data_IF_463828183088
#
_entry.id   IF_463828183088
#
_cell.length_a   1.000
_cell.length_b   1.000
_cell.length_c   1.000
_cell.angle_alpha   90.00
_cell.angle_beta   90.00
_cell.angle_gamma   90.00
#
_symmetry.space_group_name_H-M   'P 1'
#
loop_
_entity.id
_entity.type
_entity.pdbx_description
1 polymer ?
#
# COMPACT_ATOMS: atom_id res chain seq x y z
N UNK A 1 -12.50 0.45 -10.17
CA UNK A 1 -11.96 -0.49 -8.80
C UNK A 1 -10.58 -0.99 -9.18
N UNK A 2 -10.28 -1.58 -7.40
CA UNK A 2 -8.49 -1.58 -7.90
C UNK A 2 -8.48 -3.12 -8.54
N UNK A 3 -7.56 -3.01 -8.95
CA UNK A 3 -7.25 -4.19 -10.30
C UNK A 3 -5.97 -4.78 -9.65
N UNK A 4 -5.36 -4.27 -9.08
CA UNK A 4 -4.22 -4.83 -8.17
C UNK A 4 -4.26 -6.17 -7.18
N UNK A 5 -2.86 -6.91 -6.39
CA UNK A 5 -3.57 -7.97 -5.55
C UNK A 5 -3.93 -7.53 -4.29
N UNK A 6 -5.09 -8.25 -4.22
CA UNK A 6 -6.49 -8.46 -3.47
C UNK A 6 -6.40 -8.81 -2.17
N UNK A 7 -6.49 -8.41 -1.21
CA UNK A 7 -6.36 -9.01 0.36
C UNK A 7 -5.43 -8.39 1.03
N UNK A 8 -4.90 -8.80 2.71
CA UNK A 8 -4.83 -7.72 3.86
C UNK A 8 -3.02 -7.64 3.12
N UNK A 9 -2.34 -6.94 2.92
CA UNK A 9 -1.10 -6.50 2.65
C UNK A 9 -0.30 -6.76 3.83
N UNK A 10 0.90 -7.58 4.41
CA UNK A 10 1.98 -7.27 5.35
C UNK A 10 3.27 -7.19 4.92
N UNK A 11 3.86 -6.69 6.55
CA UNK A 11 5.07 -6.61 6.21
C UNK A 11 6.11 -7.66 6.78
N UNK A 12 6.27 -8.18 5.83
CA UNK A 12 8.06 -9.76 6.35
C UNK A 12 9.11 -8.99 6.30
N UNK A 13 9.80 -9.51 6.83
CA UNK A 13 11.63 -9.67 6.92
C UNK A 13 11.68 -10.55 5.95
N UNK A 14 12.64 -10.50 5.08
CA UNK A 14 13.19 -11.48 4.51
C UNK A 14 14.77 -11.40 4.59
N UNK A 15 15.57 -11.79 5.69
CA UNK A 15 16.27 -12.24 6.11
C UNK A 15 17.50 -12.83 5.33
N UNK A 16 17.28 -13.69 4.70
CA UNK A 16 17.69 -14.92 3.99
C UNK A 16 17.32 -15.30 2.32
N UNK A 17 17.06 -14.33 1.75
CA UNK A 17 16.98 -13.80 0.30
C UNK A 17 18.14 -14.37 -0.72
N UNK A 18 18.37 -15.11 -1.00
CA UNK A 18 19.37 -15.57 -2.27
C UNK A 18 19.33 -14.88 -3.44
N UNK A 19 18.43 -14.34 -3.89
CA UNK A 19 18.52 -13.78 -5.02
C UNK A 19 18.57 -11.92 -4.60
N UNK A 20 18.66 -11.72 -3.95
CA UNK A 20 18.95 -10.31 -3.04
C UNK A 20 19.93 -9.83 -2.59
N UNK A 21 20.60 -10.90 -1.75
CA UNK A 21 21.69 -11.43 -0.89
C UNK A 21 21.91 -10.26 -0.36
N UNK A 22 20.65 -9.93 0.69
CA UNK A 22 20.65 -9.31 1.74
C UNK A 22 19.30 -8.96 2.23
N UNK A 23 18.97 -8.56 3.51
CA UNK A 23 17.78 -8.34 3.84
C UNK A 23 16.83 -7.66 3.45
N UNK A 24 15.77 -7.55 3.30
CA UNK A 24 14.49 -6.59 2.83
C UNK A 24 13.32 -6.69 3.38
N UNK A 25 12.91 -5.70 3.20
CA UNK A 25 11.40 -5.77 3.73
C UNK A 25 10.51 -5.63 2.81
N UNK A 26 9.78 -7.14 2.76
CA UNK A 26 8.74 -7.10 1.46
C UNK A 26 7.31 -7.12 2.23
N UNK A 27 6.38 -6.19 1.00
CA UNK A 27 5.26 -6.06 1.49
C UNK A 27 4.35 -6.68 0.27
N UNK A 28 3.16 -7.51 0.83
CA UNK A 28 2.44 -8.17 0.17
C UNK A 28 1.84 -9.56 0.99
N UNK A 29 1.00 -10.19 0.57
CA UNK A 29 -0.02 -11.23 0.83
C UNK A 29 1.11 -12.05 1.11
N UNK A 30 0.64 -12.80 2.76
CA UNK A 30 1.62 -13.12 3.29
C UNK A 30 1.79 -14.83 2.64
N UNK A 31 3.00 -15.38 2.51
CA UNK A 31 3.64 -16.52 1.86
C UNK A 31 3.36 -16.59 0.05
N UNK A 32 2.98 -15.22 -0.39
CA UNK A 32 2.96 -15.23 -1.77
C UNK A 32 3.73 -14.19 -2.27
N UNK A 33 4.01 -14.06 -3.18
CA UNK A 33 5.28 -13.00 -3.54
C UNK A 33 4.92 -11.74 -3.38
N UNK A 34 5.95 -10.98 -2.91
CA UNK A 34 6.23 -9.82 -2.26
C UNK A 34 5.33 -9.07 -3.96
N UNK A 35 4.53 -7.71 -3.04
CA UNK A 35 4.01 -6.56 -3.96
C UNK A 35 5.01 -5.10 -4.53
N UNK A 36 5.81 -5.68 -2.98
CA UNK A 36 6.84 -4.19 -2.86
C UNK A 36 7.75 -4.96 -2.27
N UNK A 37 9.14 -4.54 -2.55
CA UNK A 37 10.26 -5.03 -1.65
C UNK A 37 11.31 -3.67 -1.18
N UNK A 38 11.78 -3.29 -0.27
CA UNK A 38 11.96 -2.17 0.31
C UNK A 38 13.57 -2.47 0.74
N UNK A 39 14.60 -1.95 0.66
CA UNK A 39 15.98 -2.04 1.45
C UNK A 39 16.34 -1.09 2.13
N UNK A 40 16.81 -1.96 3.37
CA UNK A 40 17.99 -0.81 3.67
C UNK A 40 19.47 -0.84 3.56
N UNK A 41 19.75 0.10 4.72
CA UNK A 41 21.11 0.48 3.96
C UNK A 41 21.70 -0.79 4.88
N UNK A 42 21.94 -1.37 4.51
CA UNK A 42 22.81 -2.81 4.51
C UNK A 42 22.03 -3.84 5.13
N UNK A 43 22.21 -4.47 5.97
CA UNK A 43 21.24 -5.52 7.12
C UNK A 43 20.87 -4.34 7.97
N UNK A 44 20.59 -3.47 7.89
CA UNK A 44 19.35 -3.04 8.93
C UNK A 44 18.35 -1.48 7.93
N UNK A 45 17.58 -1.38 8.97
CA UNK A 45 15.80 -0.23 7.96
C UNK A 45 16.41 0.14 9.14
N UNK A 46 16.30 1.52 9.07
CA UNK A 46 15.72 2.75 9.92
C UNK A 46 14.30 2.75 9.76
N UNK A 47 13.86 3.90 10.86
CA UNK A 47 12.46 3.86 11.07
C UNK A 47 11.88 4.59 9.80
N UNK A 48 12.48 5.17 8.85
CA UNK A 48 11.77 5.62 7.66
C UNK A 48 11.50 4.56 6.75
N UNK A 49 12.41 3.70 6.50
CA UNK A 49 11.92 2.68 5.83
C UNK A 49 11.09 1.48 6.47
N UNK A 50 11.02 1.58 7.38
CA UNK A 50 9.77 0.82 8.13
C UNK A 50 8.84 1.54 7.99
N UNK A 51 8.30 2.98 8.17
CA UNK A 51 7.48 3.93 7.88
C UNK A 51 6.61 3.69 6.52
N UNK A 52 7.68 3.58 5.46
CA UNK A 52 7.45 3.61 4.11
C UNK A 52 6.89 2.03 3.79
N UNK A 53 7.71 1.14 4.66
CA UNK A 53 6.77 -0.49 4.37
C UNK A 53 5.50 -0.57 4.80
N UNK A 54 5.85 0.03 6.00
CA UNK A 54 3.68 0.31 6.90
C UNK A 54 2.72 1.07 6.09
N UNK A 55 3.41 1.78 5.21
CA UNK A 55 2.26 3.11 4.71
C UNK A 55 1.98 2.07 3.14
N UNK A 56 3.03 1.50 2.79
CA UNK A 56 2.13 0.45 1.54
C UNK A 56 1.74 -0.63 1.62
N UNK A 57 1.92 -1.17 3.04
CA UNK A 57 0.99 -2.07 3.41
C UNK A 57 -0.72 -1.74 3.67
N UNK A 58 -0.81 -0.51 3.92
CA UNK A 58 -2.12 -0.14 4.38
C UNK A 58 -2.73 0.19 2.81
N UNK A 59 -2.16 0.87 2.32
CA UNK A 59 -2.25 1.31 1.21
C UNK A 59 -3.93 0.78 0.43
N UNK A 60 -4.07 -0.60 0.02
CA UNK A 60 -5.34 -1.08 -0.26
C UNK A 60 -6.32 -0.82 0.90
N UNK A 61 -6.22 -1.10 2.28
CA UNK A 61 -7.07 -0.37 3.27
C UNK A 61 -7.89 1.37 3.21
N UNK A 62 -6.63 1.67 3.04
CA UNK A 62 -6.65 3.08 2.58
C UNK A 62 -7.47 3.75 1.44
N UNK A 63 -7.15 3.04 0.49
CA UNK A 63 -8.09 3.17 -0.78
C UNK A 63 -10.04 2.70 -0.66
N UNK A 64 -9.98 1.96 -0.16
CA UNK A 64 -10.83 0.87 0.15
C UNK A 64 -11.89 2.01 1.03
N UNK A 65 -11.04 3.05 2.40
CA UNK A 65 -11.98 3.78 2.67
C UNK A 65 -12.08 4.53 2.72
N UNK A 66 -11.29 5.59 1.59
CA UNK A 66 -11.09 6.61 0.45
C UNK A 66 -12.64 6.52 0.22
N UNK A 67 -12.62 5.23 -0.74
CA UNK A 67 -13.89 5.32 -1.75
C UNK A 67 -15.20 4.91 -0.91
N UNK A 68 -15.52 4.38 -0.01
CA UNK A 68 -16.17 4.53 0.96
C UNK A 68 -16.77 5.81 1.80
N UNK A 69 -15.99 6.98 2.26
CA UNK A 69 -15.98 7.94 2.43
C UNK A 69 -16.71 9.13 1.35
N UNK A 70 -16.37 8.93 0.07
CA UNK A 70 -16.66 9.52 -1.02
C UNK A 70 -18.13 8.95 -1.60
N UNK A 71 -18.87 7.71 -1.07
CA UNK A 71 -19.68 7.09 -1.37
C UNK A 71 -20.77 7.75 -0.49
N UNK A 72 -20.47 7.34 0.55
CA UNK A 72 -21.11 8.48 1.77
C UNK A 72 -21.44 9.60 2.05
N UNK A 73 -20.85 10.56 0.86
CA UNK A 73 -21.18 12.08 1.20
C UNK A 73 -21.58 11.99 -0.43
N UNK A 74 -21.18 10.93 -1.55
CA UNK A 74 -22.28 11.21 -2.77
C UNK A 74 -23.81 11.44 -2.38
N UNK A 75 -24.00 11.08 -1.36
CA UNK A 75 -25.90 11.19 -0.79
C UNK A 75 -25.94 12.05 -0.64
N UNK A 76 -25.37 12.92 0.30
CA UNK A 76 -25.44 14.25 1.07
C UNK A 76 -25.04 15.82 0.47
N UNK A 77 -23.70 16.19 0.10
CA UNK A 77 -22.94 17.06 0.41
C UNK A 77 -21.99 17.30 -0.72
N UNK A 78 -22.62 18.48 -1.03
CA UNK A 78 -21.46 18.45 -2.28
C UNK A 78 -20.19 19.30 -1.48
N UNK A 79 -18.90 18.70 -1.62
CA UNK A 79 -18.11 19.08 -0.69
C UNK A 79 -16.68 19.28 -1.91
N UNK A 80 -15.98 19.95 -2.34
CA UNK A 80 -14.87 20.28 -3.82
C UNK A 80 -13.66 19.25 -3.32
N UNK A 81 -13.54 19.42 -1.89
CA UNK A 81 -12.56 18.00 -1.46
C UNK A 81 -12.53 17.02 -2.09
N UNK A 82 -13.78 16.02 -2.27
CA UNK A 82 -14.45 14.76 -2.71
C UNK A 82 -13.74 15.20 -4.15
N UNK A 83 -14.19 16.00 -5.16
CA UNK A 83 -13.36 15.91 -6.35
C UNK A 83 -11.87 15.39 -6.63
N UNK A 84 -11.29 15.97 -5.31
CA UNK A 84 -9.64 15.56 -5.51
C UNK A 84 -9.43 14.05 -5.09
N UNK A 85 -10.41 13.77 -3.84
CA UNK A 85 -10.36 12.39 -3.56
C UNK A 85 -10.87 11.31 -4.60
N UNK A 86 -11.61 12.00 -5.11
CA UNK A 86 -12.11 11.05 -6.45
C UNK A 86 -11.17 10.51 -7.49
N UNK A 87 -10.24 12.10 -7.69
CA UNK A 87 -9.63 11.82 -8.64
C UNK A 87 -8.41 11.23 -8.42
N UNK A 88 -8.00 11.10 -7.18
CA UNK A 88 -7.06 10.20 -6.76
C UNK A 88 -7.10 8.80 -6.58
N UNK A 89 -8.57 8.43 -6.63
CA UNK A 89 -8.70 6.91 -6.64
C UNK A 89 -8.78 6.35 -7.81
N UNK A 90 -9.36 7.76 -9.18
CA UNK A 90 -8.91 7.11 -10.38
C UNK A 90 -8.14 6.69 -10.96
N UNK A 91 -7.06 7.51 -10.60
CA UNK A 91 -5.56 7.43 -10.99
C UNK A 91 -4.73 6.40 -9.99
N UNK A 92 -5.27 6.09 -9.06
CA UNK A 92 -4.38 4.44 -7.67
C UNK A 92 -5.82 3.76 -9.42
N UNK A 93 -6.55 3.63 -9.60
CA UNK A 93 -7.18 2.27 -9.75
C UNK A 93 -6.97 2.37 -11.71
N UNK A 94 -6.81 2.90 -12.12
CA UNK A 94 -6.36 3.12 -13.80
C UNK A 94 -5.00 2.39 -13.64
N UNK A 95 -4.48 1.47 -14.77
CA UNK A 95 -3.18 1.02 -15.40
C UNK A 95 -2.86 1.58 -16.57
#
# INVERSE_FOLDING_TARGET
>A
EFKGTKGKWVVELNDHDPFYRRNVLEVGLKGYYPVAVLYGNGNDFNDEVKANAQLIAHAPEMLEMLAQLIELHELGHDIGQYDKANDLITRATTI
#
